data_IF_863536441151
#
_entry.id   IF_863536441151
#
_cell.length_a   1.000
_cell.length_b   1.000
_cell.length_c   1.000
_cell.angle_alpha   90.00
_cell.angle_beta   90.00
_cell.angle_gamma   90.00
#
_symmetry.space_group_name_H-M   'P 1'
#
loop_
_entity.id
_entity.type
_entity.pdbx_description
1 polymer ?
#
# COMPACT_ATOMS: atom_id res chain seq x y z
N UNK A 1 4.32 -23.74 33.20
CA UNK A 1 3.92 -22.34 32.17
C UNK A 1 4.83 -21.93 31.04
N UNK A 2 4.39 -22.62 29.68
CA UNK A 2 5.32 -22.44 28.63
C UNK A 2 5.28 -20.82 28.44
N UNK A 3 6.70 -20.79 28.43
CA UNK A 3 6.75 -19.28 28.21
C UNK A 3 6.71 -19.12 26.47
N UNK A 4 5.88 -18.15 26.25
CA UNK A 4 5.60 -17.13 25.00
C UNK A 4 6.44 -17.55 24.32
N UNK A 5 6.24 -17.84 23.08
CA UNK A 5 7.82 -17.84 21.76
C UNK A 5 7.63 -16.49 21.49
N UNK A 6 7.80 -16.01 22.30
CA UNK A 6 8.56 -14.32 21.72
C UNK A 6 10.01 -14.17 21.17
N UNK A 7 9.82 -13.79 19.55
CA UNK A 7 10.71 -13.97 18.50
C UNK A 7 11.69 -12.03 18.90
N UNK A 8 12.97 -12.53 19.91
CA UNK A 8 13.77 -10.77 19.71
C UNK A 8 14.40 -10.53 18.57
N UNK A 9 14.51 -9.24 17.86
CA UNK A 9 15.50 -9.21 16.96
C UNK A 9 16.54 -7.66 17.04
N UNK A 10 17.86 -7.76 16.81
CA UNK A 10 18.27 -6.55 16.97
C UNK A 10 19.14 -5.93 15.77
N UNK A 11 18.10 -5.70 15.01
CA UNK A 11 19.15 -4.90 13.56
C UNK A 11 20.29 -3.64 13.77
N UNK A 12 21.30 -3.63 12.80
CA UNK A 12 22.24 -2.86 12.49
C UNK A 12 22.62 -2.64 11.66
N UNK A 13 22.96 -1.17 11.30
CA UNK A 13 23.77 -1.29 9.95
C UNK A 13 25.32 -1.23 10.46
N UNK A 14 27.18 -1.68 9.98
CA UNK A 14 28.22 -1.72 9.87
C UNK A 14 28.72 -0.76 10.72
N UNK A 15 29.25 -1.06 11.67
CA UNK A 15 30.07 0.30 12.67
C UNK A 15 29.08 1.02 13.06
N UNK A 16 28.10 0.95 13.39
CA UNK A 16 26.88 1.76 13.95
C UNK A 16 27.32 2.30 15.98
N UNK A 17 27.80 3.02 16.28
CA UNK A 17 28.47 3.33 17.36
C UNK A 17 27.40 2.93 18.77
N UNK A 18 26.38 2.96 18.76
CA UNK A 18 25.31 2.65 19.71
C UNK A 18 24.95 1.22 19.42
N UNK A 19 25.12 -0.06 19.27
CA UNK A 19 24.93 -0.88 18.44
C UNK A 19 25.32 -1.49 20.34
N UNK A 20 26.48 -1.81 20.89
CA UNK A 20 26.36 -2.39 21.89
C UNK A 20 25.76 -1.93 22.68
N UNK A 21 25.70 -0.53 23.34
CA UNK A 21 25.15 -0.06 24.24
C UNK A 21 23.68 -0.60 24.39
N UNK A 22 22.55 -1.09 22.93
CA UNK A 22 21.66 -1.23 22.75
C UNK A 22 21.46 -2.74 23.11
N UNK A 23 22.39 -3.52 22.47
CA UNK A 23 22.57 -4.34 23.22
C UNK A 23 22.77 -5.12 24.33
N UNK A 24 23.51 -4.36 24.86
CA UNK A 24 23.13 -4.51 26.79
C UNK A 24 22.26 -4.22 27.14
N UNK A 25 21.22 -3.33 26.66
CA UNK A 25 20.12 -2.86 27.57
C UNK A 25 18.96 -3.57 26.85
N UNK A 26 19.21 -4.09 25.86
CA UNK A 26 18.14 -5.40 25.41
C UNK A 26 18.71 -6.31 26.46
N UNK A 27 19.31 -7.08 26.09
CA UNK A 27 19.75 -8.41 27.67
C UNK A 27 19.19 -7.66 28.88
N UNK A 28 19.88 -6.26 29.20
CA UNK A 28 19.39 -6.45 30.68
C UNK A 28 17.42 -6.49 30.89
N UNK A 29 16.77 -5.79 30.10
CA UNK A 29 15.23 -5.80 30.37
C UNK A 29 14.96 -7.09 29.74
N UNK A 30 15.41 -7.64 28.61
CA UNK A 30 14.97 -9.52 28.84
C UNK A 30 15.12 -10.06 30.02
N UNK A 31 16.35 -10.02 30.67
CA UNK A 31 16.85 -10.85 32.23
C UNK A 31 15.86 -10.58 33.46
N UNK A 32 15.70 -9.45 33.19
CA UNK A 32 14.87 -8.44 34.20
C UNK A 32 13.60 -9.57 34.32
N UNK A 33 13.22 -9.54 32.55
CA UNK A 33 11.70 -10.23 32.14
C UNK A 33 11.70 -11.39 32.32
N UNK A 34 12.87 -12.03 33.01
CA UNK A 34 12.89 -13.50 33.18
C UNK A 34 12.87 -14.34 31.65
N UNK A 35 13.01 -13.54 30.93
CA UNK A 35 12.55 -14.36 29.63
C UNK A 35 13.98 -15.13 28.91
N UNK A 36 14.37 -16.05 28.54
CA UNK A 36 15.54 -16.25 28.10
C UNK A 36 15.66 -16.63 26.51
N UNK A 37 14.98 -15.56 25.76
CA UNK A 37 15.03 -16.11 24.07
C UNK A 37 16.33 -15.33 23.77
N UNK A 38 16.62 -16.21 22.40
CA UNK A 38 17.81 -15.68 21.67
C UNK A 38 17.49 -14.39 20.91
N UNK A 39 18.09 -13.52 21.30
CA UNK A 39 18.05 -11.95 20.20
C UNK A 39 19.04 -12.69 18.88
N UNK A 40 18.21 -12.25 17.80
CA UNK A 40 18.68 -12.78 16.87
C UNK A 40 19.11 -11.00 16.10
N UNK A 41 20.53 -11.66 15.91
CA UNK A 41 21.22 -9.97 15.10
C UNK A 41 21.49 -10.27 13.95
N UNK A 42 21.40 -9.12 13.38
CA UNK A 42 21.09 -8.77 12.15
C UNK A 42 21.91 -7.14 11.48
N UNK A 43 23.34 -7.47 10.78
CA UNK A 43 23.28 -6.46 10.06
C UNK A 43 23.07 -6.31 8.76
N UNK A 44 22.20 -5.14 8.34
CA UNK A 44 21.75 -4.43 7.02
C UNK A 44 21.94 -3.15 6.88
N UNK A 45 21.09 -2.98 5.30
CA UNK A 45 20.54 -1.96 5.59
C UNK A 45 19.12 -1.42 5.84
N UNK A 46 19.15 -0.87 6.91
CA UNK A 46 18.07 -0.20 8.14
C UNK A 46 18.78 0.64 8.72
N UNK A 47 17.64 1.24 9.75
CA UNK A 47 17.84 2.04 10.74
C UNK A 47 18.31 1.50 11.94
N UNK A 48 19.76 2.05 12.00
CA UNK A 48 20.43 1.36 13.72
C UNK A 48 20.52 2.33 14.66
N UNK A 49 20.77 1.34 15.85
CA UNK A 49 20.27 0.23 15.95
C UNK A 49 18.40 -0.12 16.16
N UNK A 50 18.02 -1.12 15.69
CA UNK A 50 16.58 -1.05 15.43
C UNK A 50 16.24 -1.91 16.45
N UNK A 51 15.52 -2.38 17.42
CA UNK A 51 14.74 -3.47 18.29
C UNK A 51 13.68 -3.74 18.01
N UNK A 52 13.39 -5.47 17.03
CA UNK A 52 12.23 -5.95 17.46
C UNK A 52 11.90 -6.94 17.65
N UNK A 53 10.68 -6.71 18.78
CA UNK A 53 9.85 -7.79 19.56
C UNK A 53 8.43 -8.50 18.39
N UNK A 54 8.82 -9.59 18.19
CA UNK A 54 7.52 -10.24 17.52
C UNK A 54 7.66 -9.35 16.37
N UNK A 55 8.38 -8.94 15.55
CA UNK A 55 8.43 -8.07 14.07
C UNK A 55 8.18 -6.66 14.26
N UNK A 56 7.67 -6.35 15.47
CA UNK A 56 7.52 -4.59 15.96
C UNK A 56 8.26 -4.13 16.26
N UNK A 57 8.66 -2.81 15.65
CA UNK A 57 10.09 -2.08 16.09
C UNK A 57 9.62 -1.20 17.22
N UNK A 58 10.68 -1.09 18.12
CA UNK A 58 10.30 -0.78 19.28
C UNK A 58 11.15 1.27 19.49
N UNK A 59 12.31 0.84 18.55
CA UNK A 59 13.04 2.11 18.12
C UNK A 59 12.03 3.53 18.05
N UNK A 60 10.84 2.80 17.05
CA UNK A 60 10.11 4.35 16.48
C UNK A 60 10.69 4.88 14.99
N UNK A 61 12.27 4.29 15.21
CA UNK A 61 12.67 4.92 13.87
C UNK A 61 11.77 4.41 12.12
N UNK A 62 11.83 5.72 11.67
CA UNK A 62 10.76 5.02 10.05
C UNK A 62 11.89 3.71 9.91
N UNK A 63 10.94 2.66 9.44
CA UNK A 63 11.43 1.59 9.36
C UNK A 63 12.17 1.35 7.60
N UNK A 64 11.74 2.25 6.88
CA UNK A 64 11.77 2.80 5.39
C UNK A 64 12.79 3.64 5.34
N UNK A 65 13.89 4.51 6.68
CA UNK A 65 14.62 5.71 7.21
C UNK A 65 15.93 5.30 6.60
N UNK A 66 17.10 5.85 5.94
CA UNK A 66 18.22 5.60 5.47
C UNK A 66 19.04 4.66 6.27
N UNK A 67 19.92 3.77 5.50
CA UNK A 67 20.74 2.83 6.52
C UNK A 67 21.58 3.44 6.76
N UNK A 68 21.56 3.79 8.19
CA UNK A 68 22.57 4.99 9.13
C UNK A 68 21.85 4.81 10.71
N UNK A 69 22.89 5.10 10.95
CA UNK A 69 22.82 4.86 13.07
C UNK A 69 22.28 5.85 13.31
N UNK A 70 20.88 6.02 13.67
CA UNK A 70 19.77 6.47 14.75
C UNK A 70 20.32 7.38 15.57
N UNK A 71 19.98 8.72 15.09
CA UNK A 71 20.36 10.12 16.19
C UNK A 71 19.70 9.23 17.86
N UNK A 72 18.63 8.81 18.08
CA UNK A 72 17.73 8.69 19.21
C UNK A 72 17.58 6.50 19.50
N UNK A 73 18.40 5.66 19.87
CA UNK A 73 18.13 4.25 19.93
C UNK A 73 17.25 4.24 21.11
N UNK A 74 16.62 3.18 21.16
CA UNK A 74 15.43 2.40 22.18
C UNK A 74 15.73 2.71 23.45
N UNK A 75 14.72 3.22 24.03
CA UNK A 75 14.64 3.38 25.67
C UNK A 75 14.86 2.37 26.28
N UNK A 76 15.39 1.99 27.69
CA UNK A 76 14.28 1.14 28.66
C UNK A 76 13.47 0.61 28.94
N UNK A 77 12.87 2.25 28.92
CA UNK A 77 10.96 2.25 28.97
C UNK A 77 10.27 1.39 27.74
N UNK A 78 10.89 1.86 26.75
CA UNK A 78 9.77 1.40 25.30
C UNK A 78 10.37 0.12 24.91
N UNK A 79 11.83 -0.77 25.40
CA UNK A 79 11.98 -2.22 25.79
C UNK A 79 11.10 -2.84 26.53
N UNK A 80 10.94 -2.64 27.88
CA UNK A 80 10.03 -2.70 28.64
C UNK A 80 8.58 -3.27 28.28
N UNK A 81 8.37 -1.73 27.76
CA UNK A 81 6.55 -2.16 27.16
C UNK A 81 6.40 -2.93 26.55
N UNK A 82 7.23 -3.01 25.62
CA UNK A 82 7.22 -3.70 23.94
C UNK A 82 7.26 -5.63 24.80
N UNK A 83 8.27 -5.69 25.56
CA UNK A 83 8.06 -7.26 26.61
C UNK A 83 7.23 -7.67 27.18
N UNK A 84 6.30 -6.55 28.47
CA UNK A 84 5.48 -6.99 28.46
C UNK A 84 3.99 -6.92 27.75
N UNK A 85 3.65 -6.43 26.72
CA UNK A 85 2.67 -6.63 25.59
C UNK A 85 2.60 -7.85 24.68
N UNK A 86 4.27 -8.23 24.31
CA UNK A 86 4.39 -9.56 23.88
C UNK A 86 4.06 -10.40 25.04
N UNK A 87 4.24 -10.64 26.15
CA UNK A 87 3.98 -11.33 27.05
C UNK A 87 2.65 -12.19 27.06
N UNK A 88 1.92 -10.88 27.38
CA UNK A 88 0.89 -11.15 28.09
C UNK A 88 -0.06 -11.26 26.97
N UNK A 89 -0.05 -11.67 25.01
CA UNK A 89 -1.00 -12.21 24.28
C UNK A 89 -0.85 -13.75 24.65
N UNK A 90 -2.50 -14.53 24.60
CA UNK A 90 -2.02 -15.72 24.22
C UNK A 90 -2.31 -16.29 23.67
N UNK A 91 -0.77 -17.42 23.52
CA UNK A 91 -1.02 -18.14 22.50
C UNK A 91 -1.58 -18.79 22.17
N UNK A 92 -2.26 -19.14 21.09
CA UNK A 92 -3.02 -20.09 20.22
C UNK A 92 -3.28 -20.53 19.06
N UNK A 93 -2.52 -21.17 18.12
CA UNK A 93 -3.13 -21.57 17.12
C UNK A 93 -2.19 -23.15 16.92
N UNK A 94 -2.88 -24.37 17.99
CA UNK A 94 -2.52 -25.49 17.58
C UNK A 94 -3.45 -26.41 17.00
N UNK A 95 -3.02 -27.37 16.24
CA UNK A 95 -4.51 -28.06 15.37
C UNK A 95 -4.64 -29.30 15.74
N UNK A 96 -5.93 -29.86 15.75
CA UNK A 96 -7.03 -31.51 15.75
C UNK A 96 -7.76 -31.16 15.81
N UNK A 97 -8.20 -32.06 14.21
CA UNK A 97 -8.49 -33.35 13.88
C UNK A 97 -9.58 -34.01 14.41
N UNK A 98 -10.63 -34.31 13.37
CA UNK A 98 -11.47 -35.53 13.99
C UNK A 98 -11.82 -35.88 12.53
N UNK A 99 -11.40 -37.16 12.13
CA UNK A 99 -11.79 -37.78 10.61
C UNK A 99 -13.15 -38.11 10.47
N UNK A 100 -13.33 -37.89 9.35
CA UNK A 100 -14.19 -38.88 8.58
C UNK A 100 -13.65 -39.36 7.08
N UNK A 101 -13.41 -40.34 6.76
CA UNK A 101 -12.68 -41.40 5.82
C UNK A 101 -13.93 -41.14 4.36
N UNK A 102 -13.24 -40.44 3.12
CA UNK A 102 -14.14 -41.15 2.03
C UNK A 102 -13.45 -41.22 1.32
N UNK A 103 -12.78 -42.12 0.75
CA UNK A 103 -12.36 -42.33 -0.22
C UNK A 103 -12.76 -42.08 -1.88
N UNK A 104 -11.55 -41.70 -2.86
CA UNK A 104 -11.74 -41.41 -4.36
C UNK A 104 -10.28 -40.84 -4.83
N UNK A 105 -9.77 -41.20 -5.95
CA UNK A 105 -8.76 -41.12 -6.55
C UNK A 105 -9.50 -40.23 -7.79
N UNK A 106 -9.27 -38.75 -8.01
CA UNK A 106 -8.81 -38.63 -9.50
C UNK A 106 -8.24 -37.16 -9.95
N UNK A 107 -7.47 -37.01 -10.75
CA UNK A 107 -6.44 -36.01 -11.01
C UNK A 107 -7.50 -35.22 -12.02
N UNK A 108 -7.86 -33.52 -11.93
CA UNK A 108 -7.54 -32.61 -12.91
C UNK A 108 -8.09 -31.13 -12.31
N UNK A 109 -7.61 -30.57 -12.63
CA UNK A 109 -7.38 -28.83 -12.56
C UNK A 109 -8.79 -28.68 -12.11
N UNK A 110 -9.05 -27.50 -11.07
CA UNK A 110 -10.68 -26.77 -11.34
C UNK A 110 -10.42 -25.79 -11.50
N UNK A 111 -10.49 -24.73 -12.11
CA UNK A 111 -11.50 -22.97 -12.24
C UNK A 111 -12.55 -23.35 -11.01
N UNK A 112 -12.37 -22.55 -10.21
CA UNK A 112 -13.43 -22.29 -9.30
C UNK A 112 -14.06 -21.41 -10.07
N UNK A 113 -15.46 -22.05 -10.45
CA UNK A 113 -16.82 -21.48 -10.98
C UNK A 113 -16.91 -19.96 -10.64
N UNK A 114 -17.14 -19.15 -11.39
CA UNK A 114 -17.78 -17.88 -10.86
C UNK A 114 -19.16 -18.57 -10.31
N UNK A 115 -19.63 -17.53 -9.22
CA UNK A 115 -20.57 -17.54 -8.25
C UNK A 115 -20.67 -15.81 -8.10
N UNK A 116 -21.60 -15.45 -9.00
CA UNK A 116 -22.04 -13.68 -8.69
C UNK A 116 -21.53 -12.81 -7.05
N UNK A 117 -20.33 -12.59 -6.86
CA UNK A 117 -20.11 -11.95 -5.87
C UNK A 117 -20.14 -9.90 -6.77
N UNK A 118 -21.47 -9.21 -6.24
CA UNK A 118 -21.39 -8.21 -6.72
C UNK A 118 -21.41 -7.32 -5.70
N UNK A 119 -20.06 -5.99 -6.27
CA UNK A 119 -19.28 -4.79 -5.54
C UNK A 119 -18.28 -5.61 -4.79
N UNK A 120 -18.27 -4.84 -3.36
CA UNK A 120 -16.68 -4.49 -2.46
C UNK A 120 -16.50 -5.77 -1.98
N UNK A 121 -17.04 -6.78 -2.18
CA UNK A 121 -16.35 -8.37 -1.82
C UNK A 121 -15.64 -9.18 -3.15
N UNK A 122 -15.89 -8.80 -4.18
CA UNK A 122 -14.78 -9.22 -4.83
C UNK A 122 -13.06 -8.99 -4.87
N UNK A 123 -12.81 -8.41 -4.07
CA UNK A 123 -11.52 -7.74 -4.17
C UNK A 123 -10.77 -7.89 -2.66
N UNK A 124 -10.41 -9.04 -1.81
CA UNK A 124 -10.29 -8.68 0.08
C UNK A 124 -9.47 -9.48 -0.04
N UNK A 125 -8.12 -9.35 -0.06
CA UNK A 125 -7.21 -9.44 0.65
C UNK A 125 -7.76 -8.20 1.94
N UNK A 126 -8.47 -7.88 3.04
CA UNK A 126 -8.17 -7.34 3.57
C UNK A 126 -8.80 -5.91 3.79
N UNK A 127 -9.65 -5.64 2.17
CA UNK A 127 -9.98 -4.02 2.28
C UNK A 127 -8.87 -3.17 2.43
N UNK A 128 -7.48 -4.05 1.81
CA UNK A 128 -6.19 -2.78 2.05
C UNK A 128 -6.48 -1.72 1.14
N UNK A 129 -6.96 -1.59 -0.06
CA UNK A 129 -7.10 -0.72 -0.83
C UNK A 129 -8.69 -0.28 -0.85
N UNK A 130 -8.77 1.11 -0.92
CA UNK A 130 -10.16 1.92 -0.77
C UNK A 130 -10.95 1.13 -2.27
N UNK A 131 -11.32 0.35 -2.63
CA UNK A 131 -12.40 0.01 -3.17
C UNK A 131 -13.95 1.52 -3.28
N UNK A 132 -13.65 1.93 -2.38
CA UNK A 132 -15.45 2.80 -2.49
C UNK A 132 -14.93 4.07 -2.53
N UNK A 133 -13.67 5.14 -3.57
CA UNK A 133 -13.43 6.28 -3.33
C UNK A 133 -14.21 6.81 -4.40
N UNK A 134 -15.18 6.07 -5.28
CA UNK A 134 -16.11 6.91 -5.85
C UNK A 134 -17.06 7.43 -5.33
N UNK A 135 -17.79 6.84 -4.55
CA UNK A 135 -19.04 7.07 -3.55
C UNK A 135 -18.20 8.06 -2.98
N UNK A 136 -16.93 8.03 -2.19
CA UNK A 136 -16.32 9.12 -1.29
C UNK A 136 -16.30 10.18 -1.92
N UNK A 137 -15.81 10.35 -3.27
CA UNK A 137 -15.35 11.81 -3.45
C UNK A 137 -16.72 11.78 -4.52
N UNK A 138 -17.97 11.35 -4.41
CA UNK A 138 -19.12 11.96 -4.78
C UNK A 138 -19.73 12.65 -3.48
N UNK A 139 -19.58 11.97 -2.72
CA UNK A 139 -20.16 12.71 -1.42
C UNK A 139 -19.37 13.92 -0.71
N UNK A 140 -18.22 14.29 -1.63
CA UNK A 140 -17.92 15.37 -0.51
C UNK A 140 -18.65 16.83 -1.30
N UNK A 141 -18.29 17.32 -0.36
CA UNK A 141 -18.72 18.91 -0.67
C UNK A 141 -18.60 19.36 -2.11
N UNK A 142 -19.35 20.24 -3.35
CA UNK A 142 -18.75 20.68 -4.10
C UNK A 142 -17.85 21.13 -4.46
N UNK A 143 -17.51 22.03 -2.84
CA UNK A 143 -16.11 23.07 -3.57
C UNK A 143 -14.94 22.33 -3.27
N UNK A 144 -14.85 21.39 -2.13
CA UNK A 144 -14.35 20.32 -1.79
C UNK A 144 -13.93 19.59 -3.07
N UNK A 145 -14.77 19.02 -3.76
CA UNK A 145 -14.42 18.10 -4.66
C UNK A 145 -14.10 18.91 -5.94
N UNK A 146 -14.53 20.07 -6.55
CA UNK A 146 -13.69 20.80 -7.16
C UNK A 146 -12.29 21.05 -7.08
N UNK A 147 -11.76 21.27 -5.95
CA UNK A 147 -10.60 21.41 -5.66
C UNK A 147 -9.71 19.59 -5.83
N UNK A 148 -10.46 18.86 -5.83
CA UNK A 148 -9.88 17.15 -5.98
C UNK A 148 -9.58 17.33 -7.36
N UNK A 149 -10.75 17.41 -8.11
CA UNK A 149 -10.78 16.94 -9.76
C UNK A 149 -9.66 18.30 -10.04
N UNK A 150 -9.28 19.35 -9.64
CA UNK A 150 -8.35 20.23 -9.85
C UNK A 150 -6.85 19.62 -9.83
N UNK A 151 -6.96 18.71 -8.83
CA UNK A 151 -5.52 18.38 -8.05
C UNK A 151 -5.00 17.26 -9.30
N UNK A 152 -6.19 16.84 -9.61
CA UNK A 152 -6.14 15.14 -10.56
C UNK A 152 -5.40 15.89 -12.11
N UNK A 153 -6.46 16.59 -12.50
CA UNK A 153 -6.20 17.36 -13.53
C UNK A 153 -4.24 18.19 -13.67
N UNK A 154 -4.53 18.52 -12.82
CA UNK A 154 -2.95 19.24 -12.22
C UNK A 154 -1.74 18.48 -12.58
N UNK A 155 -2.00 16.75 -11.76
CA UNK A 155 -1.36 15.72 -12.16
C UNK A 155 -0.87 15.10 -13.54
N UNK A 156 -1.96 14.96 -14.21
CA UNK A 156 -2.33 14.87 -15.51
C UNK A 156 -1.79 15.64 -16.26
N UNK A 157 -1.92 16.96 -16.38
CA UNK A 157 -1.19 18.40 -17.53
C UNK A 157 0.08 18.11 -17.08
N UNK A 158 0.57 18.25 -16.12
CA UNK A 158 1.94 18.30 -15.54
C UNK A 158 3.01 17.49 -15.52
N UNK A 159 2.69 16.30 -14.77
CA UNK A 159 3.63 15.63 -14.53
C UNK A 159 3.89 15.55 -12.93
N UNK A 160 3.36 16.71 -12.22
CA UNK A 160 4.31 17.13 -10.93
C UNK A 160 3.21 17.62 -9.87
N UNK A 161 3.23 17.44 -9.11
CA UNK A 161 2.59 17.62 -7.60
C UNK A 161 2.36 19.45 -7.79
N UNK A 162 1.06 19.89 -7.24
CA UNK A 162 1.32 21.39 -7.50
C UNK A 162 1.87 21.91 -6.47
N UNK A 163 2.24 23.07 -6.42
CA UNK A 163 2.72 24.71 -5.53
C UNK A 163 1.61 24.42 -4.72
N UNK A 164 1.96 24.77 -3.33
CA UNK A 164 1.02 25.64 -2.56
C UNK A 164 0.77 26.65 -2.57
N UNK A 165 1.06 27.59 -3.28
CA UNK A 165 0.59 28.73 -3.81
C UNK A 165 -0.52 28.49 -5.49
N UNK A 166 -0.32 27.41 -6.21
CA UNK A 166 -1.53 26.72 -7.12
C UNK A 166 -2.52 26.27 -6.18
N UNK A 167 -2.47 25.56 -4.89
CA UNK A 167 -3.11 24.75 -3.80
C UNK A 167 -4.26 25.87 -3.48
N UNK A 168 -3.64 27.12 -2.57
CA UNK A 168 -4.14 28.26 -1.87
C UNK A 168 -5.00 28.34 -3.35
N UNK A 169 -4.89 29.04 -4.47
CA UNK A 169 -5.63 29.88 -5.57
C UNK A 169 -6.86 28.74 -6.06
N UNK A 170 -6.77 27.80 -5.75
CA UNK A 170 -7.79 26.37 -6.29
C UNK A 170 -8.57 26.15 -4.46
N UNK A 171 -8.16 26.59 -3.54
CA UNK A 171 -8.99 26.83 -2.28
C UNK A 171 -9.99 27.92 -2.60
N UNK A 172 -9.23 28.78 -2.34
CA UNK A 172 -9.85 30.24 -2.31
C UNK A 172 -10.95 30.50 -3.41
N UNK A 173 -10.40 29.86 -4.85
CA UNK A 173 -11.60 29.55 -5.82
C UNK A 173 -12.75 28.73 -5.50
N UNK A 174 -12.95 28.28 -4.69
CA UNK A 174 -13.54 27.05 -4.01
C UNK A 174 -14.20 27.86 -2.56
N UNK A 175 -13.59 29.26 -2.25
CA UNK A 175 -13.99 29.76 -1.06
C UNK A 175 -13.36 28.99 0.08
N UNK A 176 -12.98 27.97 0.14
CA UNK A 176 -11.87 27.36 1.24
C UNK A 176 -10.71 27.71 1.91
N UNK A 177 -10.28 27.29 2.75
CA UNK A 177 -8.96 27.05 3.57
C UNK A 177 -8.13 26.04 3.03
N UNK A 178 -7.06 26.04 2.21
CA UNK A 178 -6.09 24.90 1.69
C UNK A 178 -5.99 23.92 2.35
N UNK A 179 -5.80 24.15 3.80
CA UNK A 179 -5.50 23.06 4.74
C UNK A 179 -6.60 21.95 5.17
N UNK A 180 -7.84 22.75 4.96
CA UNK A 180 -9.00 22.23 5.25
C UNK A 180 -9.42 21.50 4.20
N UNK A 181 -9.29 21.51 2.94
CA UNK A 181 -9.91 21.04 1.63
C UNK A 181 -8.50 19.52 1.80
N UNK A 182 -7.53 19.95 1.62
CA UNK A 182 -6.78 19.11 2.52
C UNK A 182 -7.33 17.93 3.14
N UNK A 183 -7.17 18.46 4.59
CA UNK A 183 -7.72 17.26 5.30
C UNK A 183 -9.03 16.55 5.27
N UNK A 184 -9.91 17.64 4.47
CA UNK A 184 -11.17 16.38 4.31
C UNK A 184 -11.36 15.40 3.05
N UNK A 185 -10.37 15.61 2.07
CA UNK A 185 -9.69 14.79 1.41
C UNK A 185 -9.15 13.29 1.81
N UNK A 186 -7.91 14.26 2.84
CA UNK A 186 -7.42 12.73 3.54
C UNK A 186 -8.18 11.85 4.24
N UNK A 187 -9.25 12.60 5.25
CA UNK A 187 -10.05 11.80 5.59
C UNK A 187 -10.46 10.57 5.39
N UNK A 188 -11.21 10.94 3.75
CA UNK A 188 -11.29 9.85 2.91
C UNK A 188 -10.43 9.08 2.19
N UNK A 189 -9.08 9.35 2.10
CA UNK A 189 -8.06 8.68 1.95
C UNK A 189 -7.98 8.64 0.18
N UNK A 190 -8.38 9.51 -0.40
CA UNK A 190 -7.98 10.24 -1.86
C UNK A 190 -7.05 11.72 -2.12
N UNK A 191 -6.28 12.06 -0.97
CA UNK A 191 -4.98 12.21 -0.77
C UNK A 191 -4.45 11.68 0.33
N UNK A 192 -3.18 11.79 0.45
CA UNK A 192 -2.55 11.62 1.80
C UNK A 192 -1.35 13.03 2.23
N UNK A 193 -1.05 13.16 3.19
CA UNK A 193 0.01 14.14 3.46
C UNK A 193 0.92 14.03 4.07
N UNK A 194 1.80 14.46 4.70
CA UNK A 194 3.11 14.08 5.69
C UNK A 194 2.62 15.69 6.93
N UNK A 195 2.77 15.49 7.91
CA UNK A 195 3.40 16.02 8.87
C UNK A 195 3.11 17.61 8.82
N UNK A 196 4.36 18.01 7.74
CA UNK A 196 4.35 19.13 6.94
C UNK A 196 3.19 19.85 5.78
N UNK A 197 2.26 18.65 5.97
CA UNK A 197 1.43 19.01 4.96
C UNK A 197 1.46 18.99 3.12
N UNK A 198 2.92 18.52 3.15
CA UNK A 198 3.10 18.32 1.75
C UNK A 198 2.17 16.88 1.36
N UNK A 199 1.98 16.87 0.30
CA UNK A 199 1.31 15.84 -0.43
C UNK A 199 2.13 14.30 -0.66
N UNK A 200 1.82 13.31 0.10
CA UNK A 200 2.31 12.08 -0.25
C UNK A 200 1.80 11.50 -1.27
N UNK A 201 0.62 11.34 -1.34
CA UNK A 201 -0.59 10.87 -2.10
C UNK A 201 -1.66 11.77 -2.96
N UNK A 202 -1.86 11.63 -4.35
CA UNK A 202 -3.28 12.51 -4.73
C UNK A 202 -3.89 11.31 -5.62
N UNK A 203 -4.64 10.17 -5.06
CA UNK A 203 -4.72 9.15 -5.31
C UNK A 203 -5.07 9.09 -7.03
N UNK A 204 -5.17 8.52 -8.04
CA UNK A 204 -4.02 7.43 -8.38
C UNK A 204 -2.51 7.71 -8.33
N UNK A 205 -2.13 9.24 -8.51
CA UNK A 205 -0.89 9.79 -8.69
C UNK A 205 0.04 10.01 -7.59
N UNK A 206 1.64 10.11 -7.55
CA UNK A 206 2.63 9.71 -6.87
C UNK A 206 3.25 10.87 -7.00
N UNK A 207 3.53 12.19 -5.66
CA UNK A 207 4.25 13.48 -5.74
C UNK A 207 5.53 13.03 -6.51
N UNK A 208 5.87 11.70 -6.09
CA UNK A 208 7.43 11.38 -6.15
C UNK A 208 7.51 10.21 -7.43
N UNK A 209 8.82 10.14 -7.94
CA UNK A 209 9.48 9.21 -8.20
C UNK A 209 8.86 7.70 -7.89
N UNK A 210 8.09 6.49 -8.47
CA UNK A 210 7.92 5.08 -8.17
C UNK A 210 8.09 4.02 -9.48
N UNK A 211 8.53 3.08 -9.26
CA UNK A 211 8.46 2.13 -10.54
C UNK A 211 7.36 2.02 -11.42
N UNK A 212 6.30 2.75 -11.06
CA UNK A 212 4.85 2.86 -11.91
C UNK A 212 4.66 4.28 -12.71
N UNK A 213 5.47 4.12 -13.85
CA UNK A 213 5.14 4.94 -14.79
C UNK A 213 4.45 5.23 -15.60
N UNK A 214 3.66 5.75 -16.09
CA UNK A 214 2.09 6.23 -16.66
C UNK A 214 2.93 7.03 -17.94
N UNK A 215 2.54 7.14 -18.84
CA UNK A 215 2.71 8.21 -20.14
C UNK A 215 1.24 8.40 -20.71
N UNK A 216 0.55 9.15 -20.95
CA UNK A 216 -1.33 9.82 -20.59
C UNK A 216 -0.76 10.88 -21.61
N UNK A 217 -1.39 11.16 -22.46
CA UNK A 217 -1.51 12.59 -23.27
C UNK A 217 -0.19 13.18 -23.31
N UNK A 218 0.98 12.66 -23.80
CA UNK A 218 1.82 13.05 -24.08
C UNK A 218 2.86 13.75 -22.16
N UNK A 219 2.25 13.37 -21.11
CA UNK A 219 2.59 14.05 -20.11
C UNK A 219 3.19 12.35 -19.18
N UNK A 220 4.75 12.47 -18.30
CA UNK A 220 4.66 11.50 -17.82
C UNK A 220 4.37 12.04 -16.07
N UNK A 221 3.34 10.98 -15.47
CA UNK A 221 3.14 11.08 -13.81
C UNK A 221 3.30 9.41 -13.87
N UNK A 222 3.87 9.84 -11.87
CA UNK A 222 4.13 8.52 -11.58
C UNK A 222 2.78 7.78 -10.53
N UNK A 223 2.43 6.47 -10.59
CA UNK A 223 1.33 5.97 -10.02
C UNK A 223 1.94 5.53 -8.52
N UNK A 224 1.12 4.94 -7.68
CA UNK A 224 1.68 5.14 -5.84
C UNK A 224 1.69 3.48 -6.36
N UNK A 225 0.80 3.13 -6.99
CA UNK A 225 0.75 1.20 -7.16
C UNK A 225 0.65 0.65 -8.64
N UNK A 226 0.66 -0.86 -8.82
CA UNK A 226 0.77 -1.06 -9.87
C UNK A 226 -1.17 -0.93 -10.39
N UNK A 227 -2.05 -1.43 -9.61
CA UNK A 227 -3.84 -0.78 -9.92
C UNK A 227 -4.34 0.62 -10.16
N UNK A 228 -2.77 1.42 -9.00
CA UNK A 228 -2.97 2.87 -9.56
C UNK A 228 -3.24 3.88 -10.90
N UNK A 229 -1.95 2.59 -11.69
CA UNK A 229 -1.62 2.88 -12.88
C UNK A 229 -2.26 2.47 -13.71
N UNK A 230 -2.92 1.53 -13.47
CA UNK A 230 -3.91 1.01 -14.60
C UNK A 230 -5.08 1.85 -14.46
N UNK A 231 -5.62 2.29 -13.22
CA UNK A 231 -6.81 3.49 -13.09
C UNK A 231 -6.39 4.65 -13.78
N UNK A 232 -5.57 5.60 -14.11
CA UNK A 232 -5.05 6.80 -14.10
C UNK A 232 -5.80 6.41 -16.16
N UNK A 233 -5.34 5.96 -16.73
CA UNK A 233 -5.96 6.00 -18.26
C UNK A 233 -7.41 5.67 -18.36
N UNK A 234 -8.14 5.16 -17.52
CA UNK A 234 -9.48 4.96 -16.98
C UNK A 234 -10.27 6.02 -16.76
N UNK A 235 -9.38 6.62 -15.66
CA UNK A 235 -10.15 8.23 -15.23
C UNK A 235 -10.44 9.14 -16.17
N UNK A 236 -8.93 9.02 -16.77
CA UNK A 236 -8.72 10.26 -17.89
C UNK A 236 -9.57 9.97 -19.26
N UNK A 237 -10.44 8.80 -19.73
CA UNK A 237 -10.45 8.19 -20.65
C UNK A 237 -9.68 8.69 -21.74
N UNK A 238 -8.62 8.15 -21.41
CA UNK A 238 -7.04 8.41 -22.97
C UNK A 238 -5.91 7.16 -22.76
N UNK A 239 -5.74 6.47 -23.88
CA UNK A 239 -4.88 5.99 -24.37
C UNK A 239 -3.35 6.23 -23.56
N UNK A 240 -2.91 5.32 -22.81
CA UNK A 240 -1.64 5.25 -22.13
C UNK A 240 -0.82 4.31 -22.13
N UNK A 241 0.62 4.34 -22.13
CA UNK A 241 1.89 3.38 -21.70
C UNK A 241 2.15 3.14 -20.48
N UNK A 242 2.44 2.10 -19.54
CA UNK A 242 2.59 1.65 -18.29
C UNK A 242 3.88 1.31 -18.56
N UNK A 243 4.92 1.67 -17.49
CA UNK A 243 6.21 0.80 -17.56
C UNK A 243 6.62 0.49 -15.73
N UNK A 244 6.99 -0.16 -15.41
CA UNK A 244 7.75 -0.87 -14.17
C UNK A 244 8.25 -1.97 -14.43
N UNK A 245 8.43 -2.15 -13.10
CA UNK A 245 9.82 -3.60 -12.87
C UNK A 245 8.96 -4.46 -11.52
N UNK A 246 9.20 -6.13 -12.55
CA UNK A 246 8.76 -6.60 -11.21
C UNK A 246 9.44 -6.66 -10.03
N UNK A 247 9.38 -6.67 -9.02
CA UNK A 247 10.00 -6.12 -7.88
C UNK A 247 10.70 -7.39 -7.07
N UNK A 248 10.62 -9.02 -7.60
CA UNK A 248 11.28 -9.94 -7.17
C UNK A 248 12.44 -10.06 -8.36
N UNK A 249 12.34 -9.78 -9.52
CA UNK A 249 13.46 -10.55 -10.39
C UNK A 249 13.97 -8.88 -11.06
N UNK A 250 13.44 -7.69 -11.08
CA UNK A 250 13.81 -6.59 -11.63
C UNK A 250 13.67 -6.42 -13.25
N UNK A 251 12.78 -7.56 -13.30
CA UNK A 251 12.45 -7.30 -14.89
C UNK A 251 11.86 -6.56 -15.26
N UNK A 252 11.20 -5.73 -16.57
CA UNK A 252 10.71 -4.84 -16.90
C UNK A 252 9.25 -5.29 -17.19
N UNK A 253 8.31 -4.63 -16.93
CA UNK A 253 7.17 -4.72 -17.18
C UNK A 253 6.43 -3.60 -18.11
N UNK A 254 5.69 -4.11 -19.12
CA UNK A 254 5.16 -2.71 -19.95
C UNK A 254 3.04 -3.01 -20.23
N UNK A 255 2.44 -2.10 -19.95
CA UNK A 255 1.31 -1.96 -19.85
C UNK A 255 0.72 -0.96 -21.18
N UNK A 256 0.42 -1.28 -22.60
CA UNK A 256 -0.51 -0.28 -23.43
C UNK A 256 -1.77 -0.37 -23.20
N UNK A 257 -2.08 0.77 -23.06
CA UNK A 257 -3.33 0.77 -23.03
C UNK A 257 -3.82 1.45 -24.77
N UNK A 258 -5.29 1.09 -25.00
CA UNK A 258 -5.26 1.40 -26.60
C UNK A 258 -6.71 1.19 -26.70
N UNK A 259 -8.01 2.47 -26.78
CA UNK A 259 -9.36 2.58 -26.61
C UNK A 259 -9.91 1.69 -25.42
N UNK A 260 -9.19 1.86 -24.13
CA UNK A 260 -9.42 0.77 -23.07
C UNK A 260 -9.44 -0.58 -23.08
N UNK A 261 -8.63 -1.13 -23.82
CA UNK A 261 -8.29 -2.15 -23.49
C UNK A 261 -6.67 -2.23 -23.63
N UNK A 262 -6.45 -2.78 -22.78
CA UNK A 262 -4.88 -3.30 -22.38
C UNK A 262 -4.04 -4.56 -22.97
N UNK A 263 -2.92 -4.60 -23.06
CA UNK A 263 -1.98 -5.73 -23.55
C UNK A 263 -0.96 -5.41 -23.01
N UNK A 264 -0.12 -6.34 -22.32
CA UNK A 264 0.75 -6.61 -21.39
C UNK A 264 1.99 -7.26 -21.96
N UNK A 265 3.14 -6.78 -21.39
CA UNK A 265 4.26 -7.17 -22.40
C UNK A 265 5.21 -6.97 -20.49
N UNK A 266 5.58 -8.88 -20.12
CA UNK A 266 5.24 -9.97 -20.63
C UNK A 266 3.72 -10.43 -20.86
N UNK A 267 3.33 -11.27 -21.74
CA UNK A 267 1.90 -11.31 -21.81
C UNK A 267 1.41 -12.28 -20.42
N UNK A 268 2.28 -12.86 -20.12
CA UNK A 268 1.82 -13.87 -19.01
C UNK A 268 1.79 -12.62 -17.24
N UNK A 269 1.65 -11.26 -17.35
CA UNK A 269 1.76 -10.12 -16.25
C UNK A 269 0.80 -10.53 -15.32
N UNK A 270 0.97 -10.54 -14.11
CA UNK A 270 -0.02 -10.64 -13.52
C UNK A 270 0.31 -9.57 -12.18
N UNK A 271 -0.82 -8.73 -11.25
CA UNK A 271 -0.52 -8.31 -10.30
C UNK A 271 -0.75 -8.71 -9.09
N UNK A 272 0.15 -8.84 -8.19
CA UNK A 272 -0.09 -8.90 -6.37
C UNK A 272 -0.53 -7.81 -5.89
N UNK A 273 -2.14 -8.29 -5.16
CA UNK A 273 -3.01 -7.41 -4.54
C UNK A 273 -2.85 -7.69 -3.22
N UNK A 274 -1.56 -6.96 -2.83
CA UNK A 274 -1.59 -7.42 -0.40
C UNK A 274 -1.54 -6.30 -0.01
N UNK A 275 -1.00 -6.43 1.42
CA UNK A 275 -1.07 -5.70 2.25
C UNK A 275 -0.84 -5.78 3.61
N UNK A 276 -0.24 -5.00 4.37
CA UNK A 276 -0.50 -4.89 5.33
C UNK A 276 -1.11 -4.91 7.04
N UNK A 277 -2.80 -4.87 6.51
CA UNK A 277 -3.51 -4.59 7.61
C UNK A 277 -4.47 -4.04 7.10
N UNK A 278 -5.41 -3.65 7.67
CA UNK A 278 -6.92 -2.89 7.69
C UNK A 278 -6.84 -1.55 8.26
N UNK A 279 -7.15 -0.35 7.74
CA UNK A 279 -8.05 0.28 8.72
C UNK A 279 -7.45 1.82 8.52
N UNK A 280 -5.58 1.91 8.05
CA UNK A 280 -4.81 2.92 7.96
C UNK A 280 -4.95 3.54 6.51
N UNK A 281 -4.02 4.49 6.31
CA UNK A 281 -4.25 5.30 4.72
C UNK A 281 -3.70 4.21 3.96
N UNK A 282 -4.25 4.13 2.28
CA UNK A 282 -3.62 3.11 1.37
C UNK A 282 -1.91 3.34 1.16
N UNK A 283 -1.82 4.31 1.12
CA UNK A 283 -0.10 4.61 0.96
C UNK A 283 1.12 3.86 2.34
N UNK A 284 0.38 3.58 3.28
CA UNK A 284 0.57 3.18 4.44
C UNK A 284 0.70 1.74 4.39
N UNK A 285 -0.84 0.75 4.22
CA UNK A 285 -1.02 -0.24 4.09
C UNK A 285 -1.25 -1.44 3.01
N UNK A 286 -0.97 -0.84 1.73
CA UNK A 286 -1.07 -1.66 0.56
C UNK A 286 -0.59 -1.23 -0.68
N UNK A 287 0.03 0.20 -1.15
CA UNK A 287 0.80 0.91 -1.97
C UNK A 287 2.08 0.63 -2.23
N UNK A 288 2.83 0.05 -1.37
CA UNK A 288 3.86 0.04 -1.54
C UNK A 288 4.18 -2.33 -2.24
N UNK A 289 3.23 -2.36 -1.42
CA UNK A 289 2.69 -4.10 -1.63
C UNK A 289 1.89 -4.71 -2.68
N UNK A 290 1.09 -3.50 -3.82
CA UNK A 290 0.71 -3.83 -5.10
C UNK A 290 1.57 -3.50 -5.96
N UNK A 291 1.67 -4.77 -6.70
CA UNK A 291 2.87 -4.71 -7.62
C UNK A 291 2.74 -5.31 -8.75
N UNK A 292 3.11 -5.00 -10.49
CA UNK A 292 3.40 -5.91 -11.10
C UNK A 292 4.28 -7.23 -11.36
N UNK A 293 4.37 -8.49 -11.90
CA UNK A 293 5.48 -9.39 -11.86
C UNK A 293 4.74 -9.89 -13.41
N UNK A 294 6.10 -10.44 -13.81
CA UNK A 294 6.35 -10.71 -15.13
C UNK A 294 5.72 -11.61 -15.54
N UNK A 295 5.50 -12.68 -14.65
CA UNK A 295 4.58 -14.32 -14.95
C UNK A 295 3.99 -14.32 -13.01
N UNK A 296 3.20 -15.47 -13.42
CA UNK A 296 2.52 -16.04 -11.79
C UNK A 296 3.66 -16.74 -11.01
N UNK A 297 4.83 -16.89 -10.88
CA UNK A 297 5.67 -18.05 -10.78
C UNK A 297 6.43 -16.96 -10.05
N UNK A 298 7.26 -15.56 -10.27
CA UNK A 298 7.54 -14.46 -9.70
C UNK A 298 6.78 -14.40 -8.98
N UNK A 299 5.74 -14.14 -9.03
CA UNK A 299 4.37 -13.35 -7.89
C UNK A 299 4.51 -14.61 -6.84
N UNK A 300 4.39 -15.63 -6.61
CA UNK A 300 4.22 -16.57 -5.76
C UNK A 300 5.47 -16.58 -5.12
N UNK A 301 6.76 -16.66 -5.25
CA UNK A 301 8.08 -16.70 -4.91
C UNK A 301 8.47 -15.68 -4.40
N UNK A 302 7.69 -14.24 -4.36
CA UNK A 302 7.67 -13.09 -3.75
C UNK A 302 7.10 -13.14 -2.02
N UNK A 303 5.37 -13.83 -2.95
CA UNK A 303 4.09 -13.86 -1.53
C UNK A 303 5.12 -14.62 -0.60
N UNK A 304 5.70 -15.91 -1.25
CA UNK A 304 6.54 -16.83 -0.29
C UNK A 304 7.39 -16.16 0.49
N UNK A 305 8.10 -15.26 -0.10
CA UNK A 305 9.33 -14.44 0.57
C UNK A 305 8.57 -13.30 1.59
N UNK A 306 7.31 -12.86 1.52
CA UNK A 306 6.52 -12.19 2.28
C UNK A 306 5.41 -12.64 3.21
N UNK A 307 5.59 -13.64 4.08
CA UNK A 307 4.37 -14.74 4.67
C UNK A 307 3.71 -13.45 5.38
N UNK A 308 3.94 -12.38 5.86
CA UNK A 308 3.35 -11.63 6.90
C UNK A 308 2.20 -10.48 5.75
N UNK A 309 2.15 -10.68 4.67
CA UNK A 309 1.25 -10.18 3.77
C UNK A 309 -0.14 -11.20 3.63
N UNK A 310 -0.86 -10.59 3.61
CA UNK A 310 -2.30 -10.74 3.29
C UNK A 310 -2.53 -10.57 1.69
N UNK A 311 -2.33 -11.31 0.58
CA UNK A 311 -1.84 -11.49 -0.71
C UNK A 311 -3.25 -12.10 -1.69
N UNK A 312 -3.19 -11.47 -3.17
CA UNK A 312 -4.11 -12.66 -3.49
C UNK A 312 -3.40 -11.98 -5.03
N UNK A 313 -3.71 -12.86 -5.76
CA UNK A 313 -2.94 -12.82 -7.06
C UNK A 313 -3.41 -12.49 -8.12
N UNK A 314 -3.78 -11.05 -9.04
CA UNK A 314 -4.81 -10.42 -9.93
C UNK A 314 -4.55 -10.78 -11.22
N UNK A 315 -5.27 -11.56 -12.07
CA UNK A 315 -5.23 -11.39 -13.59
C UNK A 315 -5.34 -10.48 -14.27
N UNK A 316 -5.10 -9.99 -15.34
CA UNK A 316 -5.11 -8.62 -16.04
C UNK A 316 -6.61 -8.31 -16.52
N UNK A 317 -7.28 -9.03 -16.65
CA UNK A 317 -8.84 -8.27 -16.33
C UNK A 317 -9.40 -7.98 -15.19
N UNK A 318 -9.13 -8.71 -14.28
CA UNK A 318 -9.32 -8.13 -12.72
C UNK A 318 -8.43 -7.47 -12.35
N UNK A 319 -7.33 -6.98 -12.46
CA UNK A 319 -6.76 -5.91 -12.45
C UNK A 319 -6.60 -4.60 -12.99
N UNK A 320 -7.13 -4.71 -14.23
CA UNK A 320 -8.00 -3.48 -15.25
C UNK A 320 -9.12 -3.45 -14.43
N UNK A 321 -10.04 -3.90 -14.64
CA UNK A 321 -11.57 -4.01 -13.88
C UNK A 321 -11.29 -3.11 -12.63
N UNK A 322 -10.28 -3.96 -11.49
CA UNK A 322 -10.23 -3.22 -10.39
C UNK A 322 -10.18 -0.95 -10.63
N UNK A 323 -8.87 -1.10 -11.35
CA UNK A 323 -8.55 0.03 -11.55
C UNK A 323 -9.80 1.18 -12.33
N UNK A 324 -10.10 -0.01 -13.04
CA UNK A 324 -11.36 1.25 -13.75
C UNK A 324 -12.19 1.57 -12.65
N UNK A 325 -13.01 0.46 -11.85
CA UNK A 325 -13.78 0.83 -10.95
C UNK A 325 -13.36 1.72 -9.83
N UNK A 326 -12.17 1.78 -9.47
CA UNK A 326 -11.75 2.50 -8.50
C UNK A 326 -11.56 3.95 -8.84
N UNK A 327 -10.86 4.08 -9.84
CA UNK A 327 -10.52 6.00 -10.34
C UNK A 327 -11.17 5.99 -11.38
N UNK A 328 -12.10 5.92 -12.79
CA UNK A 328 -12.89 5.56 -13.98
C UNK A 328 -13.73 6.75 -13.41
N UNK A 329 -14.73 6.74 -12.18
CA UNK A 329 -15.80 8.16 -12.18
C UNK A 329 -15.27 9.02 -11.72
N UNK A 330 -13.77 9.24 -11.57
CA UNK A 330 -13.16 10.50 -10.16
C UNK A 330 -13.69 12.01 -11.22
N UNK A 331 -13.06 11.68 -12.35
CA UNK A 331 -13.08 13.10 -12.97
C UNK A 331 -14.32 12.82 -14.21
N UNK A 332 -15.28 12.12 -14.21
CA UNK A 332 -16.31 12.11 -15.05
C UNK A 332 -17.16 13.29 -14.51
N UNK A 333 -17.70 14.43 -15.20
CA UNK A 333 -18.61 15.37 -14.75
C UNK A 333 -19.62 14.46 -14.47
N UNK A 334 -20.04 15.05 -12.98
CA UNK A 334 -21.64 14.20 -12.99
C UNK A 334 -22.79 15.03 -13.36
N UNK A 335 -23.53 14.50 -14.44
CA UNK A 335 -24.62 15.10 -15.20
C UNK A 335 -24.40 16.42 -16.07
N UNK A 336 -24.16 16.54 -17.02
CA UNK A 336 -24.63 17.38 -18.16
C UNK A 336 -26.21 17.30 -18.22
N UNK A 337 -26.90 17.08 -17.53
CA UNK A 337 -28.61 17.02 -17.72
C UNK A 337 -29.08 17.87 -15.92
N UNK A 338 -28.88 18.92 -16.17
CA UNK A 338 -30.30 19.91 -15.85
C UNK A 338 -30.47 20.62 -16.74
N UNK A 339 -30.00 20.24 -17.92
CA UNK A 339 -30.25 21.02 -19.49
C UNK A 339 -31.13 19.93 -20.25
N UNK A 340 -32.25 19.40 -19.28
CA UNK A 340 -32.99 18.79 -20.21
C UNK A 340 -34.35 18.02 -19.52
N UNK A 341 -35.02 18.94 -18.66
CA UNK A 341 -36.58 18.83 -18.73
C UNK A 341 -37.31 20.05 -18.67
N UNK A 342 -37.95 20.94 -19.84
CA UNK A 342 -39.06 20.13 -19.91
C UNK A 342 -40.31 20.56 -20.06
N UNK A 343 -40.32 21.33 -20.84
CA UNK A 343 -41.53 22.31 -21.58
C UNK A 343 -41.89 24.23 -21.02
#
# INVERSE_FOLDING_TARGET
MTLADVIVELRAVPDCPNLDATRDLLNACLAEAGLQVPVVERVGQYPSPSVLIDGRDVTGADPHGPAACVLRPPTAEQIRAAIREATTRPSGIGSGDDGTSVTGSDRAGRHVADAALTGEQRWSPGGAIRTDRPPRAAALPPGVRAVYGGLLRHFADTGTAPTPAWLARSAAEAKLDPLTALRRLAADDLVAVDEAGRLIAAYPFSPTATPHLVTVGGTRVYAMCAVDALGIPAMLGRDATITSTDPQTSQPVTVTVTGGVAVFDPPETVVVFAATGTGHRSVDTCCSTINFFTNPASAQAWITSHPYLTATVLDQDDALALGRDIFGPLLRDGDRDQAGQGR
#
